data_IF_021055585657
#
_entry.id   IF_021055585657
#
_cell.length_a   1.000
_cell.length_b   1.000
_cell.length_c   1.000
_cell.angle_alpha   90.00
_cell.angle_beta   90.00
_cell.angle_gamma   90.00
#
_symmetry.space_group_name_H-M   'P 1'
#
loop_
_entity.id
_entity.type
_entity.pdbx_description
1 polymer ?
#
# COMPACT_ATOMS: atom_id res chain seq x y z
N UNK A 1 -7.71 7.57 -12.57
CA UNK A 1 -6.73 7.46 -11.14
C UNK A 1 -6.49 6.85 -10.04
N UNK A 2 -7.17 5.48 -10.09
CA UNK A 2 -6.86 4.59 -9.19
C UNK A 2 -5.30 4.14 -9.54
N UNK A 3 -4.83 4.08 -10.40
CA UNK A 3 -3.51 3.43 -10.89
C UNK A 3 -2.52 4.69 -10.38
N UNK A 4 -2.75 5.85 -10.64
CA UNK A 4 -1.67 6.91 -9.68
C UNK A 4 -2.00 7.04 -8.33
N UNK A 5 -3.10 6.28 -7.80
CA UNK A 5 -3.40 6.51 -6.33
C UNK A 5 -2.57 5.81 -6.07
N UNK A 6 -1.94 4.26 -6.25
CA UNK A 6 -1.46 2.93 -6.30
C UNK A 6 0.10 3.29 -6.34
N UNK A 7 0.23 3.94 -6.88
CA UNK A 7 1.61 4.45 -7.37
C UNK A 7 1.79 5.64 -6.22
N UNK A 8 1.34 6.57 -6.27
CA UNK A 8 1.50 7.21 -5.10
C UNK A 8 1.59 6.72 -3.78
N UNK A 9 0.84 5.89 -2.71
CA UNK A 9 0.89 5.39 -1.81
C UNK A 9 1.93 4.37 -1.35
N UNK A 10 2.37 3.88 -2.72
CA UNK A 10 3.57 2.84 -2.77
C UNK A 10 5.00 3.96 -2.55
N UNK A 11 4.75 5.25 -2.18
CA UNK A 11 5.75 6.22 -2.10
C UNK A 11 6.04 5.52 -0.07
N UNK A 12 4.95 5.19 0.37
CA UNK A 12 5.11 4.68 1.91
C UNK A 12 6.53 3.92 1.98
N UNK A 13 7.12 3.33 0.82
CA UNK A 13 8.36 2.34 0.99
C UNK A 13 7.96 0.45 1.02
N UNK A 14 6.27 0.48 1.64
CA UNK A 14 5.92 -0.59 2.01
C UNK A 14 4.10 -1.10 1.55
N UNK A 15 3.99 -2.23 1.57
CA UNK A 15 2.61 -2.37 0.92
C UNK A 15 1.69 -2.37 2.11
N UNK A 16 0.37 -1.80 1.48
CA UNK A 16 -0.88 -1.55 2.33
C UNK A 16 -1.49 -2.33 2.47
N UNK A 17 -1.96 -2.40 3.92
CA UNK A 17 -3.18 -3.53 4.33
C UNK A 17 -3.97 -2.06 4.85
N UNK A 18 -5.02 -2.24 4.21
CA UNK A 18 -6.22 -1.50 4.50
C UNK A 18 -6.87 -1.12 3.12
N UNK A 19 -7.54 0.33 3.54
CA UNK A 19 -8.16 0.70 3.01
C UNK A 19 -8.22 2.24 2.15
N UNK A 20 -8.62 2.50 0.93
CA UNK A 20 -7.96 3.95 0.06
C UNK A 20 -9.58 4.69 -0.30
N UNK A 21 -9.42 5.55 0.22
CA UNK A 21 -10.70 5.86 -0.57
C UNK A 21 -10.54 7.58 -1.06
N UNK A 22 -10.73 8.31 -1.97
CA UNK A 22 -10.49 9.24 -2.26
C UNK A 22 -11.82 9.97 -3.18
N UNK A 23 -11.94 10.74 -2.87
CA UNK A 23 -12.59 11.94 -3.87
C UNK A 23 -12.03 13.49 -3.98
N UNK A 24 -12.04 13.25 -5.65
CA UNK A 24 -11.39 14.14 -6.36
C UNK A 24 -9.82 13.93 -6.54
N UNK A 25 -9.14 13.23 -5.29
CA UNK A 25 -8.06 13.07 -4.74
C UNK A 25 -6.97 13.11 -5.97
N UNK A 26 -5.86 14.49 -6.09
CA UNK A 26 -4.48 14.21 -6.66
C UNK A 26 -3.01 14.20 -5.77
N UNK A 27 -2.14 14.30 -6.40
CA UNK A 27 -1.02 13.90 -6.25
C UNK A 27 -0.34 14.56 -4.68
N UNK A 28 -0.84 15.86 -4.41
CA UNK A 28 -0.29 16.71 -3.49
C UNK A 28 -1.49 16.18 -2.31
N UNK A 29 -2.61 15.76 -2.55
CA UNK A 29 -3.58 15.36 -1.49
C UNK A 29 -3.43 14.10 -0.80
N UNK A 30 -2.71 12.74 -1.80
CA UNK A 30 -2.23 11.58 -1.42
C UNK A 30 -0.74 12.21 -0.57
N UNK A 31 0.28 12.60 -1.47
CA UNK A 31 1.22 12.79 -0.43
C UNK A 31 1.12 13.12 0.93
N UNK A 32 0.23 14.56 1.12
CA UNK A 32 -0.49 14.72 2.32
C UNK A 32 -0.96 14.01 3.40
N UNK A 33 -1.88 12.83 2.94
CA UNK A 33 -2.27 11.63 3.73
C UNK A 33 -1.11 11.23 4.33
N UNK A 34 -0.37 10.48 3.12
CA UNK A 34 0.83 9.16 3.44
C UNK A 34 1.98 10.63 4.84
N UNK A 35 1.86 11.76 4.49
CA UNK A 35 2.80 12.12 5.16
C UNK A 35 1.54 12.17 6.68
N UNK A 36 0.59 12.63 7.20
CA UNK A 36 -0.19 12.01 8.30
C UNK A 36 -0.26 11.30 8.88
N UNK A 37 -0.29 9.75 7.97
CA UNK A 37 -0.08 8.70 8.61
C UNK A 37 1.15 8.32 8.72
N UNK A 38 2.11 8.65 8.53
CA UNK A 38 3.71 8.40 9.32
C UNK A 38 3.50 8.91 10.44
N UNK A 39 3.40 10.49 10.72
CA UNK A 39 3.83 11.27 11.81
C UNK A 39 2.80 10.76 12.64
N UNK A 40 1.60 9.71 12.13
CA UNK A 40 0.52 9.51 13.53
C UNK A 40 1.08 8.08 13.98
N UNK A 41 1.77 7.59 14.49
CA UNK A 41 2.29 6.49 14.56
C UNK A 41 1.71 5.09 15.46
N UNK A 42 0.43 5.59 16.09
CA UNK A 42 -0.89 5.42 16.67
C UNK A 42 -2.11 4.79 15.31
N UNK A 43 -1.60 5.44 14.52
CA UNK A 43 -2.87 4.79 13.56
C UNK A 43 -2.70 4.12 12.41
N UNK A 44 -1.34 3.10 12.82
CA UNK A 44 -0.62 2.25 11.57
C UNK A 44 0.06 0.87 12.71
N UNK A 45 0.62 0.29 11.95
CA UNK A 45 1.73 -0.63 12.40
C UNK A 45 2.37 -1.71 11.56
N UNK A 46 3.64 -2.23 11.58
CA UNK A 46 4.38 -3.07 10.88
C UNK A 46 4.13 -3.88 11.01
N UNK A 47 3.53 -4.97 9.81
CA UNK A 47 3.12 -6.34 10.33
C UNK A 47 3.84 -7.21 9.01
N UNK A 48 4.34 -8.42 10.00
CA UNK A 48 5.14 -9.44 8.97
C UNK A 48 4.25 -10.53 9.28
N UNK A 49 4.67 -11.51 8.17
CA UNK A 49 3.80 -12.73 8.17
C UNK A 49 4.83 -13.74 7.73
N UNK A 50 5.21 -14.77 8.65
CA UNK A 50 6.02 -15.97 7.90
C UNK A 50 5.88 -17.29 7.32
N UNK A 51 3.93 -17.37 7.07
CA UNK A 51 3.59 -18.06 5.59
C UNK A 51 2.44 -17.11 5.28
N UNK A 52 2.80 -17.52 4.11
CA UNK A 52 1.98 -16.68 3.16
C UNK A 52 0.62 -16.44 3.49
N UNK A 53 -0.32 -17.91 4.07
CA UNK A 53 -1.57 -18.41 4.13
C UNK A 53 -2.11 -17.83 5.36
N UNK A 54 -0.69 -16.89 6.33
CA UNK A 54 -1.62 -15.83 7.40
C UNK A 54 -1.69 -14.19 6.78
N UNK A 55 -0.81 -14.26 5.67
CA UNK A 55 -1.22 -12.71 4.80
C UNK A 55 -2.46 -12.92 4.31
N UNK A 56 -2.98 -11.75 4.58
CA UNK A 56 -4.49 -11.02 3.76
C UNK A 56 -4.09 -11.07 2.20
N UNK A 57 -3.14 -10.36 1.97
CA UNK A 57 -2.98 -9.95 0.58
C UNK A 57 -1.62 -11.24 0.27
N UNK A 58 -2.55 -11.71 -1.15
CA UNK A 58 -1.47 -12.90 -1.87
C UNK A 58 -0.96 -12.56 -3.06
N UNK A 59 0.60 -12.62 -3.45
CA UNK A 59 1.01 -11.85 -4.29
C UNK A 59 1.41 -12.90 -5.62
N UNK A 60 1.47 -13.26 -6.75
CA UNK A 60 1.77 -14.22 -7.95
C UNK A 60 2.98 -14.79 -7.45
N UNK A 61 3.74 -15.82 -7.62
CA UNK A 61 4.68 -16.60 -7.60
C UNK A 61 5.65 -15.96 -8.37
N UNK A 62 7.13 -15.31 -7.82
CA UNK A 62 8.14 -14.58 -9.29
C UNK A 62 8.49 -15.72 -9.96
N UNK A 63 8.10 -17.16 -10.15
CA UNK A 63 8.32 -17.92 -11.22
C UNK A 63 7.14 -18.16 -12.16
N UNK A 64 6.13 -17.29 -11.73
CA UNK A 64 5.31 -17.34 -12.82
C UNK A 64 5.11 -15.95 -13.78
N UNK A 65 6.00 -14.89 -13.32
CA UNK A 65 6.08 -13.71 -13.91
C UNK A 65 6.96 -13.77 -15.12
N UNK A 66 7.69 -14.92 -15.25
CA UNK A 66 9.07 -14.96 -16.22
C UNK A 66 8.30 -16.11 -17.12
N UNK A 67 6.81 -16.45 -17.20
CA UNK A 67 6.39 -16.90 -18.34
C UNK A 67 5.41 -16.45 -18.86
N UNK A 68 5.52 -15.56 -18.85
CA UNK A 68 4.07 -14.16 -19.54
C UNK A 68 4.50 -13.78 -21.06
#
# INVERSE_FOLDING_TARGET
KILDAIGDLYLLGRSLIGEFSGHKSGHALNNKLLRTLINTPNAWEEVTFDDMKDSPISYMPAAAMVSA
#
